data_IF_426555010629
#
_entry.id   IF_426555010629
#
_cell.length_a   1.000
_cell.length_b   1.000
_cell.length_c   1.000
_cell.angle_alpha   90.00
_cell.angle_beta   90.00
_cell.angle_gamma   90.00
#
_symmetry.space_group_name_H-M   'P 1'
#
loop_
_entity.id
_entity.type
_entity.pdbx_description
1 polymer ?
#
# COMPACT_ATOMS: atom_id res chain seq x y z
N UNK A 1 15.62 -9.12 -12.59
CA UNK A 1 16.26 -9.04 -10.75
C UNK A 1 15.28 -9.02 -10.19
N UNK A 2 14.76 -10.33 -9.24
CA UNK A 2 13.38 -10.70 -8.26
C UNK A 2 13.72 -9.44 -6.92
N UNK A 3 12.54 -8.59 -6.56
CA UNK A 3 12.62 -8.13 -5.14
C UNK A 3 12.14 -6.73 -5.60
N UNK A 4 12.42 -5.86 -4.15
CA UNK A 4 12.12 -4.24 -4.40
C UNK A 4 12.77 -3.16 -4.97
N UNK A 5 14.28 -3.64 -5.27
CA UNK A 5 15.01 -2.76 -5.61
C UNK A 5 14.90 -1.99 -7.40
N UNK A 6 14.00 -3.43 -8.18
CA UNK A 6 13.66 -2.41 -9.38
C UNK A 6 12.78 -1.23 -9.43
N UNK A 7 11.79 -1.46 -8.23
CA UNK A 7 10.43 -0.68 -7.67
C UNK A 7 11.37 0.41 -7.27
N UNK A 8 12.56 0.77 -6.77
CA UNK A 8 13.16 1.74 -5.74
C UNK A 8 13.69 2.86 -7.19
N UNK A 9 14.66 2.09 -8.12
CA UNK A 9 14.62 2.36 -9.24
C UNK A 9 13.75 3.13 -10.21
N UNK A 10 12.66 2.86 -10.59
CA UNK A 10 11.28 3.85 -10.87
C UNK A 10 10.96 4.63 -9.77
N UNK A 11 10.89 4.55 -9.00
CA UNK A 11 10.35 5.45 -7.93
C UNK A 11 11.48 6.66 -8.05
N UNK A 12 12.89 6.54 -7.95
CA UNK A 12 13.99 7.61 -8.38
C UNK A 12 14.01 8.07 -9.25
N UNK A 13 13.70 7.19 -10.82
CA UNK A 13 13.62 7.49 -12.06
C UNK A 13 12.32 8.54 -12.21
N UNK A 14 11.12 8.81 -11.35
CA UNK A 14 9.84 9.22 -11.15
C UNK A 14 10.16 10.89 -10.34
N UNK A 15 11.47 10.66 -9.85
CA UNK A 15 12.20 12.02 -9.35
C UNK A 15 11.90 12.07 -7.59
N UNK A 16 11.52 10.64 -7.12
CA UNK A 16 11.48 10.45 -5.77
C UNK A 16 12.50 10.42 -5.07
N UNK A 17 12.94 11.76 -4.27
CA UNK A 17 13.84 11.70 -2.86
C UNK A 17 13.30 11.83 -1.91
N UNK A 18 13.90 10.83 -0.94
CA UNK A 18 13.32 10.71 0.74
C UNK A 18 13.03 9.56 1.23
N UNK A 19 12.44 9.32 2.17
CA UNK A 19 12.17 8.71 3.32
C UNK A 19 10.64 7.42 2.57
N UNK A 20 10.87 6.15 2.51
CA UNK A 20 9.90 5.49 1.68
C UNK A 20 9.79 4.40 3.55
N UNK A 21 8.34 4.40 3.72
CA UNK A 21 7.92 3.46 4.84
C UNK A 21 8.46 1.62 4.46
N UNK A 22 8.76 0.75 4.75
CA UNK A 22 8.88 -0.46 4.82
C UNK A 22 8.66 -1.23 5.71
N UNK A 23 8.15 -2.71 5.34
CA UNK A 23 7.43 -3.87 6.34
C UNK A 23 8.95 -4.03 7.02
N UNK A 24 9.10 -5.02 8.06
CA UNK A 24 10.07 -5.27 9.21
C UNK A 24 11.17 -5.90 7.78
N UNK A 25 10.66 -7.38 6.55
CA UNK A 25 11.48 -7.79 5.80
C UNK A 25 12.74 -7.13 5.07
N UNK A 26 12.30 -5.18 4.85
CA UNK A 26 13.37 -4.66 3.89
C UNK A 26 14.21 -4.04 4.93
N UNK A 27 14.86 -4.91 6.23
CA UNK A 27 15.89 -4.33 7.04
C UNK A 27 17.34 -4.61 6.27
N UNK A 28 16.97 -5.50 5.22
CA UNK A 28 18.28 -5.42 4.68
C UNK A 28 19.66 -4.61 4.42
N UNK A 29 20.79 -5.40 4.86
CA UNK A 29 21.80 -3.98 4.37
C UNK A 29 22.05 -3.85 2.78
N UNK A 30 21.68 -4.55 2.35
CA UNK A 30 21.95 -4.64 0.88
C UNK A 30 20.39 -3.32 0.07
N UNK A 31 19.61 -3.77 0.61
CA UNK A 31 18.22 -2.85 -0.05
C UNK A 31 18.64 -1.37 0.89
N UNK A 32 18.87 -1.28 2.02
CA UNK A 32 19.65 -0.07 2.37
C UNK A 32 20.38 0.51 1.58
N UNK A 33 21.75 -0.06 1.60
CA UNK A 33 22.86 0.35 0.47
C UNK A 33 21.93 1.10 -0.97
N UNK A 34 21.52 0.33 -1.52
CA UNK A 34 20.96 -0.10 -3.12
C UNK A 34 19.69 1.32 -3.12
N UNK A 35 18.70 1.53 -2.00
CA UNK A 35 17.81 2.82 -1.47
C UNK A 35 18.83 4.28 -1.78
N UNK A 36 19.60 3.89 -0.81
CA UNK A 36 20.71 5.19 -0.47
C UNK A 36 21.22 5.63 -2.25
N UNK A 37 21.98 4.80 -2.74
CA UNK A 37 22.34 5.36 -3.54
C UNK A 37 21.52 6.05 -4.72
N UNK A 38 20.00 5.63 -4.30
CA UNK A 38 18.75 6.30 -5.18
C UNK A 38 18.03 7.08 -4.59
N UNK A 39 19.14 7.79 -3.78
CA UNK A 39 18.53 8.90 -3.07
C UNK A 39 16.89 8.35 -2.39
N UNK A 40 16.73 7.06 -1.97
CA UNK A 40 15.62 6.60 -1.36
C UNK A 40 16.36 6.04 -0.13
N UNK A 41 15.78 6.18 1.15
CA UNK A 41 15.74 5.95 2.27
C UNK A 41 14.98 5.21 2.95
N UNK A 42 14.91 3.61 2.67
CA UNK A 42 14.14 2.40 3.39
C UNK A 42 13.67 2.90 4.57
N UNK A 43 13.03 2.76 5.47
CA UNK A 43 12.34 3.07 7.31
C UNK A 43 11.65 1.72 7.10
N UNK A 44 12.01 0.98 7.85
CA UNK A 44 11.44 -0.28 8.14
C UNK A 44 11.30 -0.37 9.19
N UNK A 45 9.48 -0.08 9.59
CA UNK A 45 8.42 0.28 10.88
C UNK A 45 7.87 -1.24 10.96
N UNK A 46 8.62 -1.75 12.44
CA UNK A 46 7.20 -2.52 13.07
C UNK A 46 6.46 -2.17 13.32
N UNK A 47 4.95 -3.47 12.85
CA UNK A 47 4.25 -3.24 12.95
C UNK A 47 3.37 -4.02 14.25
N UNK A 48 2.70 -3.48 15.47
CA UNK A 48 2.09 -4.25 16.41
C UNK A 48 3.43 -4.62 17.30
N UNK A 49 3.05 -5.12 18.28
CA UNK A 49 4.20 -5.30 19.43
C UNK A 49 3.18 -6.38 20.60
N UNK A 50 3.75 -7.93 20.47
CA UNK A 50 3.36 -9.20 21.36
C UNK A 50 1.52 -9.85 20.52
N UNK A 51 1.67 -9.45 19.13
CA UNK A 51 0.78 -10.01 18.28
C UNK A 51 -0.26 -9.07 18.47
N UNK A 52 -0.47 -8.02 18.76
CA UNK A 52 -1.29 -6.84 18.86
C UNK A 52 -1.03 -5.78 17.56
N UNK A 53 -2.39 -5.68 16.61
CA UNK A 53 -2.02 -4.68 15.28
C UNK A 53 -1.96 -3.19 16.41
N UNK A 54 -0.85 -2.50 15.91
CA UNK A 54 -1.10 -1.22 16.36
C UNK A 54 -1.20 -0.35 14.68
N UNK A 55 -1.92 0.61 14.46
CA UNK A 55 -1.84 1.50 13.46
C UNK A 55 -1.09 2.47 13.35
N UNK A 56 -0.06 2.82 12.48
CA UNK A 56 1.03 2.88 13.05
C UNK A 56 1.37 4.49 11.41
N UNK A 57 0.57 5.86 11.96
CA UNK A 57 1.08 6.86 10.90
C UNK A 57 0.37 6.34 9.54
N UNK A 58 0.87 6.96 8.41
CA UNK A 58 0.48 6.41 7.03
C UNK A 58 0.23 4.85 6.55
N UNK A 59 1.08 4.05 7.52
CA UNK A 59 0.71 2.50 7.61
C UNK A 59 -0.14 2.27 7.20
N UNK A 60 -1.38 2.80 8.60
CA UNK A 60 -2.69 2.25 8.96
C UNK A 60 -3.40 2.61 7.56
N UNK A 61 -3.30 3.50 6.88
CA UNK A 61 -3.98 3.92 5.49
C UNK A 61 -3.78 2.71 4.41
N UNK A 62 -2.91 2.11 4.24
CA UNK A 62 -2.17 1.20 3.40
C UNK A 62 -3.06 0.01 4.22
N UNK A 63 -2.46 -0.89 5.07
CA UNK A 63 -3.44 -1.91 6.19
C UNK A 63 -5.03 -1.77 6.01
N UNK A 64 -5.46 -1.01 6.27
CA UNK A 64 -6.91 -0.28 6.05
C UNK A 64 -7.43 -0.81 4.46
N UNK A 65 -6.36 -0.51 3.51
CA UNK A 65 -6.68 -0.59 2.04
C UNK A 65 -6.61 -2.40 1.50
N UNK A 66 -5.23 -2.48 2.37
CA UNK A 66 -5.58 -4.02 2.46
C UNK A 66 -7.00 -4.81 2.72
N UNK A 67 -7.37 -4.92 4.06
CA UNK A 67 -8.42 -5.29 4.43
C UNK A 67 -9.68 -4.69 3.32
N UNK A 68 -9.95 -4.24 3.39
CA UNK A 68 -10.77 -3.48 2.18
C UNK A 68 -10.76 -4.43 0.64
N UNK A 69 -9.69 -4.65 0.46
CA UNK A 69 -9.73 -5.72 -1.20
C UNK A 69 -9.86 -7.07 -0.47
N UNK A 70 -9.29 -7.44 0.42
CA UNK A 70 -9.41 -8.83 1.33
C UNK A 70 -11.02 -9.41 1.37
N UNK A 71 -11.91 -8.06 1.83
CA UNK A 71 -13.07 -8.73 1.80
C UNK A 71 -14.39 -7.89 1.01
N UNK A 72 -13.09 -7.61 -0.06
CA UNK A 72 -14.23 -7.26 -1.85
C UNK A 72 -14.25 -8.82 -2.41
N UNK A 73 -15.61 -9.23 -1.91
CA UNK A 73 -15.91 -10.52 -2.85
C UNK A 73 -15.82 -10.76 -4.03
N UNK A 74 -15.71 -10.14 -4.97
CA UNK A 74 -14.89 -10.34 -6.35
C UNK A 74 -13.66 -10.59 -6.44
N UNK A 75 -12.33 -9.84 -5.45
CA UNK A 75 -11.52 -10.00 -5.23
C UNK A 75 -10.96 -11.13 -4.36
N UNK A 76 -11.82 -12.02 -3.33
CA UNK A 76 -11.41 -13.08 -2.54
C UNK A 76 -10.46 -13.90 -3.09
N UNK A 77 -10.81 -14.30 -4.56
CA UNK A 77 -9.89 -15.19 -5.29
C UNK A 77 -9.78 -14.80 -6.50
N UNK A 78 -7.88 -14.73 -7.05
CA UNK A 78 -7.92 -14.38 -8.43
C UNK A 78 -8.29 -15.23 -9.59
N UNK A 79 -8.60 -14.56 -10.13
CA UNK A 79 -9.56 -15.55 -11.52
C UNK A 79 -8.31 -14.64 -12.40
N UNK A 80 -8.21 -13.68 -12.51
CA UNK A 80 -7.46 -12.77 -13.93
C UNK A 80 -6.37 -13.40 -14.50
N UNK A 81 -6.12 -14.08 -15.46
CA UNK A 81 -4.94 -14.48 -16.37
C UNK A 81 -3.95 -13.57 -16.45
N UNK A 82 -3.93 -12.48 -16.17
CA UNK A 82 -2.81 -11.21 -16.53
C UNK A 82 -3.25 -10.29 -15.46
N UNK A 83 -1.65 -9.61 -15.01
CA UNK A 83 -1.67 -8.59 -13.94
C UNK A 83 -2.29 -7.21 -14.31
N UNK A 84 -2.56 -7.11 -15.47
CA UNK A 84 -3.51 -5.88 -15.75
C UNK A 84 -4.78 -5.81 -15.30
N UNK A 85 -5.60 -6.69 -16.03
CA UNK A 85 -6.64 -7.65 -15.27
C UNK A 85 -6.54 -7.05 -13.46
N UNK A 86 -5.95 -7.71 -12.98
CA UNK A 86 -5.94 -7.89 -12.14
C UNK A 86 -5.67 -6.19 -11.30
N UNK A 87 -5.05 -5.46 -11.51
CA UNK A 87 -4.98 -3.92 -11.46
C UNK A 87 -6.59 -3.54 -10.97
N UNK A 88 -6.85 -3.59 -12.98
CA UNK A 88 -7.88 -2.68 -12.93
C UNK A 88 -8.86 -3.01 -12.31
N UNK A 89 -9.41 -4.62 -12.09
CA UNK A 89 -10.72 -4.94 -10.49
C UNK A 89 -9.78 -4.25 -9.09
N UNK A 90 -9.08 -4.25 -8.85
CA UNK A 90 -8.24 -2.87 -7.81
C UNK A 90 -8.92 -1.91 -7.70
N UNK A 91 -8.96 -1.42 -8.63
CA UNK A 91 -8.91 0.29 -9.11
C UNK A 91 -10.67 0.16 -8.72
N UNK A 92 -11.68 -0.83 -9.78
CA UNK A 92 -12.94 -0.58 -9.44
C UNK A 92 -13.48 -1.06 -8.35
N UNK A 93 -12.71 -1.76 -7.19
CA UNK A 93 -13.19 -2.50 -6.22
C UNK A 93 -13.25 -1.08 -5.04
N UNK A 94 -11.96 -0.27 -5.32
CA UNK A 94 -11.30 1.17 -4.53
C UNK A 94 -12.61 1.94 -4.87
N UNK A 95 -12.88 2.46 -5.98
CA UNK A 95 -14.05 3.37 -6.87
C UNK A 95 -15.17 3.02 -6.13
N UNK A 96 -15.33 1.97 -6.08
CA UNK A 96 -16.86 1.39 -5.75
C UNK A 96 -17.10 1.60 -4.10
N UNK A 97 -15.68 1.11 -3.40
CA UNK A 97 -15.72 1.24 -2.00
C UNK A 97 -15.86 2.85 -1.15
N UNK A 98 -14.54 3.97 -2.48
CA UNK A 98 -14.64 5.25 -2.01
C UNK A 98 -16.18 5.97 -2.00
N UNK A 99 -16.68 5.78 -3.42
CA UNK A 99 -18.09 6.45 -3.52
C UNK A 99 -19.03 6.14 -2.79
N UNK A 100 -19.24 4.71 -2.05
CA UNK A 100 -20.12 4.66 -0.93
C UNK A 100 -19.74 5.48 0.32
N UNK A 101 -18.70 5.09 0.63
CA UNK A 101 -18.16 6.16 1.88
C UNK A 101 -18.60 7.45 1.55
N UNK A 102 -18.04 7.93 0.72
CA UNK A 102 -18.41 9.43 0.12
C UNK A 102 -19.91 9.89 0.41
N UNK A 103 -20.38 9.19 -0.20
CA UNK A 103 -22.15 9.43 0.12
C UNK A 103 -22.42 9.34 1.23
N UNK A 104 -22.04 8.17 1.95
CA UNK A 104 -22.28 8.30 3.40
C UNK A 104 -22.27 9.53 4.70
N UNK A 105 -21.02 10.03 4.11
CA UNK A 105 -20.16 11.27 4.82
C UNK A 105 -20.90 12.79 4.21
N UNK A 106 -21.25 12.59 2.96
CA UNK A 106 -22.21 13.73 3.08
C UNK A 106 -24.28 13.70 3.42
N UNK A 107 -24.46 12.62 3.61
CA UNK A 107 -25.73 12.30 3.49
C UNK A 107 -25.43 12.91 4.96
N UNK A 108 -24.52 11.87 6.03
CA UNK A 108 -24.29 12.44 7.58
C UNK A 108 -23.97 13.68 7.92
N UNK A 109 -23.33 14.48 7.17
CA UNK A 109 -23.25 16.08 7.40
C UNK A 109 -24.55 16.76 6.70
N UNK A 110 -24.92 16.87 6.01
CA UNK A 110 -26.20 17.63 5.62
C UNK A 110 -27.70 17.07 6.34
N UNK A 111 -27.27 16.16 7.45
CA UNK A 111 -28.31 16.06 8.48
C UNK A 111 -27.93 16.80 9.89
N UNK A 112 -26.93 17.79 9.81
CA UNK A 112 -26.18 18.50 10.74
C UNK A 112 -26.81 20.08 10.53
#
# INVERSE_FOLDING_TARGET
MKGIIPVLRELSSKGFRGSALGDLGYRGKRLAKAGWELGVTVKAVARGRDGVFIPTGICWVVERSFAWISNYRRLKTIFERTKEYLVAFIELAFVSILSRRLRRLVIEGGSA
#
